data_IF_839698851123
#
_entry.id   IF_839698851123
#
_cell.length_a   1.000
_cell.length_b   1.000
_cell.length_c   1.000
_cell.angle_alpha   90.00
_cell.angle_beta   90.00
_cell.angle_gamma   90.00
#
_symmetry.space_group_name_H-M   'P 1'
#
loop_
_entity.id
_entity.type
_entity.pdbx_description
1 polymer ?
#
# COMPACT_ATOMS: atom_id res chain seq x y z
N UNK A 1 25.87 -16.72 3.17
CA UNK A 1 26.31 -16.93 1.51
C UNK A 1 26.66 -15.18 0.96
N UNK A 2 25.31 -14.43 0.89
CA UNK A 2 25.69 -13.20 1.01
C UNK A 2 26.11 -12.24 1.70
N UNK A 3 25.91 -12.59 2.91
CA UNK A 3 26.43 -11.90 4.44
C UNK A 3 28.16 -11.76 3.79
N UNK A 4 28.65 -12.92 3.65
CA UNK A 4 30.04 -13.38 3.37
C UNK A 4 30.98 -12.37 2.35
N UNK A 5 30.12 -12.31 0.64
CA UNK A 5 30.55 -11.82 -0.06
C UNK A 5 30.44 -10.06 0.11
N UNK A 6 29.60 -9.58 1.21
CA UNK A 6 29.81 -8.53 1.41
C UNK A 6 30.36 -7.85 2.56
N UNK A 7 31.04 -9.23 3.21
CA UNK A 7 31.86 -8.42 4.22
C UNK A 7 33.07 -8.81 3.46
N UNK A 8 33.37 -9.62 2.67
CA UNK A 8 35.02 -9.62 2.06
C UNK A 8 35.31 -8.39 0.69
N UNK A 9 33.82 -8.02 0.24
CA UNK A 9 34.03 -6.77 -0.65
C UNK A 9 34.26 -5.49 0.43
N UNK A 10 33.75 -5.58 1.52
CA UNK A 10 33.67 -3.89 2.38
C UNK A 10 35.15 -3.44 2.41
N UNK A 11 35.36 -2.26 2.91
CA UNK A 11 36.76 -1.63 2.91
C UNK A 11 35.90 -1.14 4.22
N UNK A 12 37.68 -1.14 5.26
CA UNK A 12 37.18 -0.91 6.70
C UNK A 12 38.00 0.51 6.96
N UNK A 13 37.66 2.03 6.59
CA UNK A 13 38.36 2.77 6.76
C UNK A 13 39.07 3.43 8.37
N UNK A 14 38.58 2.79 9.18
CA UNK A 14 39.26 3.04 10.56
C UNK A 14 38.53 2.49 11.56
N UNK A 15 38.96 1.69 12.51
CA UNK A 15 38.80 0.71 13.70
C UNK A 15 39.21 1.47 14.98
N UNK A 16 37.86 2.08 15.88
CA UNK A 16 38.11 2.40 17.22
C UNK A 16 37.20 1.75 18.36
N UNK A 17 38.25 1.12 19.13
CA UNK A 17 37.33 0.05 20.14
C UNK A 17 36.32 -0.71 20.07
N UNK A 18 35.54 -0.49 20.13
CA UNK A 18 34.20 -1.63 19.57
C UNK A 18 33.91 -1.01 17.99
N UNK A 19 34.29 -0.05 17.86
CA UNK A 19 33.28 0.54 16.60
C UNK A 19 34.43 0.57 15.96
N UNK A 20 33.34 -0.08 14.16
CA UNK A 20 34.33 -0.01 12.45
C UNK A 20 33.51 0.77 11.77
N UNK A 21 34.13 2.17 10.86
CA UNK A 21 33.55 2.18 10.09
C UNK A 21 33.76 1.79 8.62
N UNK A 22 33.15 0.91 8.40
CA UNK A 22 33.21 0.24 6.95
C UNK A 22 32.40 0.60 5.50
N UNK A 23 33.43 0.99 4.01
CA UNK A 23 32.57 1.34 3.37
C UNK A 23 31.65 -0.20 2.67
N UNK A 24 30.63 -0.16 2.19
CA UNK A 24 29.87 -0.91 1.32
C UNK A 24 29.79 -0.94 0.20
N UNK A 25 30.36 -1.35 -1.01
CA UNK A 25 30.18 -0.77 -2.30
C UNK A 25 28.54 -0.96 -2.79
N UNK A 26 28.32 0.01 -3.34
CA UNK A 26 26.78 0.01 -3.68
C UNK A 26 26.46 -0.86 -5.52
N UNK A 27 27.32 -0.91 -6.02
CA UNK A 27 27.04 -1.03 -7.41
C UNK A 27 26.24 -2.46 -7.96
N UNK A 28 25.99 -3.30 -6.77
CA UNK A 28 24.65 -4.35 -7.12
C UNK A 28 24.12 -4.57 -5.98
N UNK A 29 24.07 -3.74 -4.62
CA UNK A 29 22.95 -3.50 -3.84
C UNK A 29 21.89 -2.47 -4.02
N UNK A 30 22.48 -1.20 -4.94
CA UNK A 30 21.52 -0.10 -4.89
C UNK A 30 20.89 -0.47 -6.20
N UNK A 31 19.10 0.13 -6.21
CA UNK A 31 18.45 0.11 -6.91
C UNK A 31 18.72 1.22 -8.37
N UNK A 32 19.89 1.91 -7.76
CA UNK A 32 20.18 2.84 -8.60
C UNK A 32 21.75 2.64 -9.29
N UNK A 33 21.78 2.56 -11.03
CA UNK A 33 23.05 2.27 -11.69
C UNK A 33 23.71 3.39 -11.00
N UNK A 34 25.33 3.75 -10.57
CA UNK A 34 25.69 4.67 -10.25
C UNK A 34 26.50 5.60 -11.67
N UNK A 35 26.53 4.72 -12.61
CA UNK A 35 27.05 5.51 -14.28
C UNK A 35 25.89 6.12 -14.82
N UNK A 36 24.46 5.51 -14.52
CA UNK A 36 23.67 6.31 -15.73
C UNK A 36 22.59 6.61 -15.07
N UNK A 37 22.37 6.44 -13.32
CA UNK A 37 21.21 6.80 -12.76
C UNK A 37 19.53 6.24 -13.07
N UNK A 38 19.92 5.06 -14.08
CA UNK A 38 18.64 4.25 -14.23
C UNK A 38 18.65 3.46 -13.54
N UNK A 39 17.47 2.42 -13.22
CA UNK A 39 16.48 2.07 -12.15
C UNK A 39 17.06 0.60 -12.68
N UNK A 40 18.40 -0.46 -11.74
CA UNK A 40 18.36 -1.79 -11.57
C UNK A 40 17.71 -2.56 -11.05
N UNK A 41 17.29 -3.52 -12.18
CA UNK A 41 15.74 -4.50 -11.59
C UNK A 41 16.81 -5.70 -10.70
N UNK A 42 17.74 -5.68 -11.35
CA UNK A 42 18.59 -7.21 -10.89
C UNK A 42 19.56 -6.25 -9.43
N UNK A 43 19.34 -5.85 -8.73
CA UNK A 43 19.86 -5.18 -7.77
C UNK A 43 19.21 -5.71 -5.93
N UNK A 44 20.10 -6.29 -5.35
CA UNK A 44 19.96 -7.14 -4.03
C UNK A 44 18.70 -6.36 -3.60
N UNK A 45 18.23 -5.35 -3.77
CA UNK A 45 17.65 -4.49 -2.62
C UNK A 45 16.11 -4.74 -3.97
N UNK A 46 16.16 -4.77 -4.76
CA UNK A 46 14.96 -4.79 -6.11
C UNK A 46 14.28 -6.25 -5.84
N UNK A 47 15.28 -7.14 -6.23
CA UNK A 47 14.84 -8.57 -5.94
C UNK A 47 14.24 -8.84 -4.66
N UNK A 48 14.84 -8.17 -3.76
CA UNK A 48 14.06 -8.86 -2.07
C UNK A 48 13.37 -8.25 -1.78
N UNK A 49 12.58 -6.52 -2.50
CA UNK A 49 11.50 -6.08 -2.19
C UNK A 49 10.27 -6.46 -3.53
N UNK A 50 10.82 -7.11 -4.67
CA UNK A 50 10.37 -7.28 -5.64
C UNK A 50 9.68 -8.83 -5.88
N UNK A 51 10.92 -9.62 -5.29
CA UNK A 51 10.40 -10.99 -5.18
C UNK A 51 9.63 -11.70 -4.58
N UNK A 52 8.97 -12.51 -5.25
CA UNK A 52 7.70 -13.42 -4.61
C UNK A 52 8.43 -14.77 -3.56
N UNK A 53 9.66 -14.59 -3.41
CA UNK A 53 9.67 -15.48 -2.14
C UNK A 53 10.05 -14.92 -0.45
N UNK A 54 10.08 -15.30 0.31
CA UNK A 54 9.98 -14.64 1.76
C UNK A 54 11.07 -15.17 2.07
N UNK A 55 12.24 -16.43 1.41
CA UNK A 55 13.07 -16.69 2.12
C UNK A 55 14.68 -15.24 1.97
N UNK A 56 14.51 -14.51 1.31
CA UNK A 56 15.13 -13.61 0.82
C UNK A 56 14.93 -12.44 1.92
N UNK A 57 13.95 -12.21 3.01
CA UNK A 57 13.48 -11.38 4.10
C UNK A 57 14.41 -11.19 5.07
N UNK A 58 15.23 -12.18 5.35
CA UNK A 58 16.46 -12.88 6.09
C UNK A 58 17.73 -11.91 5.74
N UNK A 59 17.70 -11.26 4.86
CA UNK A 59 19.15 -10.66 4.07
C UNK A 59 18.47 -9.01 4.20
N UNK A 60 17.41 -8.34 4.81
CA UNK A 60 16.99 -7.34 4.59
C UNK A 60 17.78 -6.67 6.03
N UNK A 61 17.50 -7.61 7.06
CA UNK A 61 18.10 -6.66 8.61
C UNK A 61 19.80 -6.30 8.44
N UNK A 62 20.57 -5.51 9.24
CA UNK A 62 21.38 -4.75 9.32
C UNK A 62 21.79 -3.84 8.17
N UNK A 63 22.93 -4.13 6.95
CA UNK A 63 23.00 -3.55 5.65
C UNK A 63 21.92 -2.45 4.81
N UNK A 64 21.23 -4.12 4.80
CA UNK A 64 19.90 -3.14 3.38
C UNK A 64 19.35 -2.00 4.44
N UNK A 65 18.63 -2.60 5.60
CA UNK A 65 17.58 -1.81 6.63
C UNK A 65 18.11 -0.47 6.56
N UNK A 66 19.61 -0.27 7.32
CA UNK A 66 20.45 0.90 7.23
C UNK A 66 20.41 1.55 5.69
N UNK A 67 20.55 1.25 4.87
CA UNK A 67 20.70 1.83 3.39
C UNK A 67 19.22 2.28 3.08
N UNK A 68 17.51 1.57 3.48
CA UNK A 68 16.93 1.82 3.43
C UNK A 68 16.34 2.86 4.40
N UNK A 69 16.74 3.48 5.30
CA UNK A 69 16.92 4.38 6.35
C UNK A 69 17.83 5.71 5.52
N UNK A 70 18.92 5.36 5.19
CA UNK A 70 19.78 6.44 4.57
C UNK A 70 18.78 6.72 3.44
N UNK A 71 18.10 6.25 2.44
CA UNK A 71 17.24 6.87 1.31
C UNK A 71 16.02 7.26 2.13
N UNK A 72 15.23 6.50 3.09
CA UNK A 72 14.30 7.42 4.11
C UNK A 72 14.84 8.74 4.15
N UNK A 73 16.16 8.99 5.17
CA UNK A 73 16.22 10.45 5.04
C UNK A 73 16.55 11.31 3.97
N UNK A 74 17.10 10.65 2.97
CA UNK A 74 17.39 11.49 1.77
C UNK A 74 16.53 12.03 0.56
N UNK A 75 15.36 10.65 0.98
CA UNK A 75 14.31 11.34 -0.47
C UNK A 75 12.99 11.79 0.70
N UNK A 76 12.40 10.62 1.86
CA UNK A 76 11.48 11.64 3.11
C UNK A 76 12.08 13.38 3.24
N UNK A 77 12.96 13.43 3.94
CA UNK A 77 12.75 15.41 4.04
C UNK A 77 12.84 15.66 3.07
N UNK A 78 12.80 15.03 1.93
CA UNK A 78 13.11 16.17 0.44
C UNK A 78 11.49 15.55 -0.05
N UNK A 79 11.03 15.07 0.46
CA UNK A 79 9.40 15.18 -0.64
C UNK A 79 9.01 16.66 -1.18
N UNK A 80 9.22 17.08 -2.69
CA UNK A 80 8.68 18.15 -2.50
C UNK A 80 7.48 18.15 -2.47
N UNK A 81 6.73 19.27 -1.37
CA UNK A 81 5.31 19.66 -1.53
C UNK A 81 5.38 20.09 -2.78
N UNK A 82 3.97 19.92 -3.30
CA UNK A 82 3.52 20.40 -4.87
C UNK A 82 4.30 21.89 -5.04
N UNK A 83 4.24 22.78 -4.37
CA UNK A 83 5.10 24.06 -4.77
C UNK A 83 6.97 23.61 -4.77
N UNK A 84 7.63 23.56 -5.88
CA UNK A 84 8.45 24.23 -6.69
C UNK A 84 8.49 24.24 -8.21
N UNK A 85 7.92 24.06 -8.65
CA UNK A 85 8.30 24.15 -10.21
C UNK A 85 7.82 25.37 -10.69
N UNK A 86 9.31 26.67 -10.48
CA UNK A 86 8.68 27.95 -11.12
C UNK A 86 8.44 28.02 -12.82
N UNK A 87 7.53 28.87 -13.14
CA UNK A 87 7.40 29.95 -14.02
C UNK A 87 6.70 29.37 -15.75
N UNK A 88 5.84 29.82 -15.71
CA UNK A 88 4.76 29.13 -17.32
C UNK A 88 3.33 29.52 -16.83
N UNK A 89 3.21 30.78 -16.73
CA UNK A 89 1.59 31.65 -17.00
C UNK A 89 0.86 30.55 -17.65
N UNK A 90 -0.34 30.49 -17.58
CA UNK A 90 -1.67 30.07 -18.46
C UNK A 90 -2.95 30.58 -16.99
N UNK A 91 -3.64 31.23 -17.67
CA UNK A 91 -5.06 31.40 -17.22
C UNK A 91 -6.44 30.63 -17.68
N UNK A 92 -6.55 29.85 -17.23
CA UNK A 92 -8.20 29.27 -17.70
C UNK A 92 -9.08 29.34 -17.08
N UNK A 93 -10.30 30.66 -17.00
CA UNK A 93 -11.15 30.18 -16.95
C UNK A 93 -12.27 29.04 -17.58
N UNK A 94 -13.50 28.96 -16.94
CA UNK A 94 -14.18 28.05 -17.20
C UNK A 94 -15.22 28.60 -18.84
N UNK A 95 -15.01 27.25 -19.63
CA UNK A 95 -15.65 27.79 -20.99
C UNK A 95 -16.78 26.63 -20.59
N UNK A 96 -18.69 27.25 -20.97
CA UNK A 96 -19.18 26.82 -21.17
C UNK A 96 -19.57 26.62 -19.57
N UNK A 97 -20.55 28.44 -19.13
CA UNK A 97 -21.63 28.92 -18.79
C UNK A 97 -21.34 30.23 -18.54
N UNK A 98 -20.66 30.61 -19.30
CA UNK A 98 -20.29 32.53 -19.44
C UNK A 98 -21.73 33.63 -19.48
N UNK A 99 -22.35 32.84 -20.04
CA UNK A 99 -24.12 33.88 -20.10
C UNK A 99 -25.12 34.11 -19.19
N UNK A 100 -24.82 32.74 -18.12
CA UNK A 100 -26.17 33.39 -17.50
C UNK A 100 -26.20 33.25 -16.40
N UNK A 101 -25.07 32.85 -15.25
CA UNK A 101 -24.75 32.98 -13.66
C UNK A 101 -24.79 33.80 -13.27
N UNK A 102 -26.49 34.91 -12.69
CA UNK A 102 -26.18 35.95 -12.30
C UNK A 102 -25.60 36.45 -11.06
N UNK A 103 -24.03 36.30 -11.20
CA UNK A 103 -23.48 36.76 -10.21
C UNK A 103 -23.99 37.35 -9.05
N UNK A 104 -24.87 38.34 -8.94
CA UNK A 104 -25.65 39.19 -7.90
C UNK A 104 -26.59 37.97 -6.70
N UNK A 105 -26.77 36.57 -7.03
CA UNK A 105 -27.35 35.96 -6.34
C UNK A 105 -26.56 34.61 -5.29
N UNK A 106 -25.56 34.60 -5.66
CA UNK A 106 -24.29 33.22 -5.18
C UNK A 106 -24.41 33.61 -3.93
N UNK A 107 -24.78 32.66 -2.90
CA UNK A 107 -24.85 32.71 -1.61
C UNK A 107 -23.48 32.60 -1.03
N UNK A 108 -22.59 33.21 0.10
CA UNK A 108 -21.39 32.70 -0.12
C UNK A 108 -20.70 31.55 0.38
N UNK A 109 -22.05 30.46 0.89
CA UNK A 109 -21.43 28.70 1.09
C UNK A 109 -21.77 28.12 -0.36
N UNK A 110 -22.51 28.44 -1.46
CA UNK A 110 -22.42 27.92 -3.03
C UNK A 110 -20.90 28.67 -3.66
N UNK A 111 -20.98 29.82 -3.26
CA UNK A 111 -19.00 30.25 -3.60
C UNK A 111 -17.81 29.18 -3.18
N UNK A 112 -17.95 29.42 -2.05
CA UNK A 112 -16.83 28.48 -0.99
C UNK A 112 -17.14 26.55 -1.64
N UNK A 113 -18.42 26.39 -1.71
CA UNK A 113 -18.27 25.07 -2.24
C UNK A 113 -17.66 24.87 -3.92
N UNK A 114 -18.14 25.84 -4.74
CA UNK A 114 -17.31 26.05 -6.05
C UNK A 114 -16.00 26.09 -6.20
N UNK A 115 -15.36 26.98 -5.23
CA UNK A 115 -14.05 26.96 -5.38
C UNK A 115 -13.49 25.27 -4.37
N UNK A 116 -13.46 25.52 -3.46
CA UNK A 116 -13.30 23.75 -2.82
C UNK A 116 -13.10 22.51 -3.90
N UNK A 117 -14.42 22.60 -4.89
CA UNK A 117 -14.59 21.75 -5.77
C UNK A 117 -13.69 21.73 -7.32
N UNK A 118 -13.32 23.11 -7.48
CA UNK A 118 -12.21 23.85 -8.10
C UNK A 118 -10.78 23.09 -8.17
N UNK A 119 -10.29 23.22 -6.63
CA UNK A 119 -9.06 23.02 -6.32
C UNK A 119 -8.43 21.44 -5.91
N UNK A 120 -10.02 21.14 -5.64
CA UNK A 120 -10.11 19.52 -5.76
C UNK A 120 -9.90 18.81 -6.70
N UNK A 121 -10.15 19.38 -8.10
CA UNK A 121 -10.29 18.71 -8.90
C UNK A 121 -9.11 19.25 -10.14
N UNK A 122 -8.23 20.54 -9.54
CA UNK A 122 -6.74 20.56 -9.82
C UNK A 122 -5.81 19.65 -8.87
N UNK A 123 -6.07 19.30 -8.16
CA UNK A 123 -5.20 18.72 -7.95
C UNK A 123 -5.81 16.73 -8.03
N UNK A 124 -7.06 16.76 -8.37
CA UNK A 124 -6.70 15.10 -9.26
C UNK A 124 -5.97 15.15 -10.29
N UNK A 125 -6.51 16.41 -11.37
CA UNK A 125 -5.78 16.46 -12.62
C UNK A 125 -4.45 16.25 -12.67
N UNK A 126 -3.40 17.55 -11.32
CA UNK A 126 -2.23 17.29 -11.08
C UNK A 126 -1.55 16.06 -10.88
N UNK A 127 -2.50 15.31 -10.48
CA UNK A 127 -1.72 13.83 -9.69
C UNK A 127 -1.91 12.87 -11.00
N UNK A 128 -3.16 13.06 -11.53
CA UNK A 128 -3.00 12.07 -12.44
C UNK A 128 -2.12 12.33 -13.89
N UNK A 129 -2.13 13.85 -14.65
CA UNK A 129 -0.56 13.77 -14.94
C UNK A 129 0.90 13.93 -13.89
N UNK A 130 1.32 13.97 -12.95
CA UNK A 130 2.20 13.50 -12.52
C UNK A 130 2.16 11.57 -12.47
N UNK A 131 1.51 11.17 -12.48
CA UNK A 131 0.79 9.81 -13.28
C UNK A 131 1.50 9.08 -14.25
N UNK A 132 1.02 10.19 -15.41
CA UNK A 132 1.47 10.06 -16.78
C UNK A 132 2.74 10.40 -16.85
N UNK A 133 3.01 11.39 -16.43
CA UNK A 133 4.71 11.29 -16.50
C UNK A 133 5.91 10.35 -15.75
N UNK A 134 5.11 9.83 -14.62
CA UNK A 134 5.94 8.55 -13.64
C UNK A 134 6.04 6.92 -14.85
N UNK A 135 4.85 6.78 -15.81
CA UNK A 135 4.68 6.20 -16.56
C UNK A 135 5.50 6.60 -17.79
N UNK A 136 5.62 7.45 -18.43
CA UNK A 136 6.71 7.39 -19.59
C UNK A 136 7.90 7.37 -19.02
N UNK A 137 8.42 7.97 -17.83
CA UNK A 137 10.07 7.65 -17.21
C UNK A 137 10.33 6.28 -16.73
N UNK A 138 9.61 4.88 -16.04
CA UNK A 138 9.54 4.34 -16.04
C UNK A 138 9.04 3.02 -16.92
N UNK A 139 8.28 3.42 -17.63
CA UNK A 139 7.73 2.31 -18.36
C UNK A 139 6.50 1.63 -17.94
N UNK A 140 5.58 1.56 -19.16
CA UNK A 140 4.16 0.75 -19.03
C UNK A 140 3.76 -0.49 -18.01
N UNK A 141 4.99 -1.39 -18.45
CA UNK A 141 5.25 -2.57 -17.90
C UNK A 141 5.69 -2.52 -16.05
N UNK A 142 6.63 -2.22 -16.17
CA UNK A 142 7.32 -1.79 -14.92
C UNK A 142 6.14 -0.62 -13.89
N UNK A 143 5.46 -0.24 -14.55
CA UNK A 143 4.62 0.59 -13.63
C UNK A 143 3.34 -0.10 -13.28
N UNK A 144 2.60 -1.05 -14.07
CA UNK A 144 1.70 -2.27 -14.17
C UNK A 144 1.95 -3.06 -12.99
N UNK A 145 3.07 -3.75 -12.73
CA UNK A 145 3.89 -4.28 -11.69
C UNK A 145 3.73 -4.20 -10.77
N UNK A 146 4.48 -2.78 -10.69
CA UNK A 146 4.58 -1.54 -9.56
C UNK A 146 2.97 -1.36 -8.92
N UNK A 147 2.11 -1.30 -10.32
CA UNK A 147 0.79 -1.37 -8.76
C UNK A 147 -0.20 -2.72 -8.77
N UNK A 148 -0.25 -3.76 -9.12
CA UNK A 148 -0.17 -4.62 -9.43
C UNK A 148 0.18 -5.15 -7.42
N UNK A 149 0.86 -4.91 -7.06
CA UNK A 149 1.72 -5.18 -5.51
C UNK A 149 1.12 -4.43 -4.87
N UNK A 150 0.56 -2.99 -4.95
CA UNK A 150 0.21 -1.94 -4.24
C UNK A 150 -1.81 -1.80 -4.65
N UNK A 151 -2.63 -2.56 -3.98
CA UNK A 151 -3.78 -2.07 -4.66
C UNK A 151 -4.46 -1.13 -4.07
N UNK A 152 -3.68 -0.30 -3.17
CA UNK A 152 -4.93 0.85 -2.02
C UNK A 152 -4.29 2.71 -3.31
N UNK A 153 -2.71 1.70 -4.01
CA UNK A 153 -2.87 3.22 -4.45
C UNK A 153 -3.33 2.71 -6.04
N UNK A 154 -3.78 1.74 -6.69
CA UNK A 154 -5.10 1.59 -7.86
C UNK A 154 -6.26 2.13 -7.55
N UNK A 155 -6.67 1.82 -6.41
CA UNK A 155 -8.26 2.41 -6.03
C UNK A 155 -7.63 3.83 -5.97
N UNK A 156 -6.94 4.35 -4.84
CA UNK A 156 -6.89 5.82 -4.85
C UNK A 156 -6.67 6.36 -6.68
N UNK A 157 -6.23 5.82 -7.49
CA UNK A 157 -6.31 6.37 -9.10
C UNK A 157 -7.31 6.02 -9.76
N UNK A 158 -8.25 5.16 -9.51
CA UNK A 158 -9.73 4.79 -10.35
C UNK A 158 -10.59 6.05 -9.16
N UNK A 159 -9.85 6.20 -8.12
CA UNK A 159 -11.14 7.37 -7.01
C UNK A 159 -11.11 8.88 -8.16
N UNK A 160 -9.34 8.77 -8.24
CA UNK A 160 -9.07 10.28 -8.79
C UNK A 160 -10.24 10.63 -10.70
N UNK A 161 -9.97 9.13 -10.93
CA UNK A 161 -10.91 9.29 -12.19
C UNK A 161 -12.06 9.71 -12.25
N UNK A 162 -12.70 9.00 -11.12
CA UNK A 162 -14.48 9.18 -10.96
C UNK A 162 -14.23 10.53 -10.44
N UNK A 163 -13.25 10.86 -10.02
CA UNK A 163 -13.56 12.59 -9.71
C UNK A 163 -13.54 13.73 -10.82
N UNK A 164 -12.46 12.87 -11.82
CA UNK A 164 -12.79 13.68 -12.89
C UNK A 164 -13.73 13.39 -13.73
N UNK A 165 -14.57 12.49 -14.07
CA UNK A 165 -15.73 12.06 -14.51
C UNK A 165 -16.71 12.76 -13.75
N UNK A 166 -16.62 12.87 -12.56
CA UNK A 166 -18.25 13.51 -11.47
C UNK A 166 -17.83 15.17 -12.11
N UNK A 167 -16.62 15.80 -12.25
CA UNK A 167 -16.83 17.14 -12.57
C UNK A 167 -17.04 17.72 -14.08
N UNK A 168 -16.93 15.98 -14.75
CA UNK A 168 -17.31 16.20 -15.95
C UNK A 168 -18.98 16.39 -16.13
N UNK A 169 -19.86 15.37 -15.41
CA UNK A 169 -20.71 15.06 -15.51
C UNK A 169 -21.55 16.71 -14.94
N UNK A 170 -21.00 17.30 -13.62
CA UNK A 170 -21.42 18.40 -13.49
C UNK A 170 -21.35 19.84 -14.61
N UNK A 171 -20.30 19.50 -15.71
CA UNK A 171 -20.83 20.42 -16.68
C UNK A 171 -21.58 20.13 -17.50
N UNK A 172 -22.00 18.71 -18.00
CA UNK A 172 -23.54 18.34 -18.45
C UNK A 172 -24.71 18.85 -17.61
N UNK A 173 -24.86 19.07 -16.35
CA UNK A 173 -25.50 19.52 -15.46
C UNK A 173 -26.28 18.34 -14.60
N UNK A 174 -25.76 17.20 -14.84
CA UNK A 174 -26.28 15.66 -14.32
C UNK A 174 -26.48 15.69 -12.90
N UNK A 175 -26.97 16.49 -11.80
CA UNK A 175 -26.78 16.39 -10.64
C UNK A 175 -26.75 14.91 -10.12
N UNK A 176 -27.57 14.53 -10.44
CA UNK A 176 -28.31 13.22 -9.78
C UNK A 176 -27.15 11.74 -9.51
N UNK A 177 -25.99 11.93 -11.10
CA UNK A 177 -25.22 11.11 -11.35
C UNK A 177 -23.93 12.01 -10.48
N UNK A 178 -23.69 12.82 -10.72
CA UNK A 178 -22.48 13.22 -9.83
C UNK A 178 -22.64 13.19 -8.26
N UNK A 179 -23.80 12.92 -7.77
CA UNK A 179 -23.88 12.72 -6.32
C UNK A 179 -23.65 11.45 -5.92
N UNK A 180 -24.54 10.01 -6.49
CA UNK A 180 -23.78 8.56 -6.61
C UNK A 180 -21.95 9.04 -6.83
N UNK A 181 -21.67 9.33 -7.59
CA UNK A 181 -20.07 9.32 -8.02
C UNK A 181 -19.38 9.99 -6.95
N UNK A 182 -19.43 11.39 -6.20
CA UNK A 182 -19.20 11.37 -4.94
C UNK A 182 -19.01 10.62 -3.78
N UNK A 183 -19.99 9.90 -3.60
CA UNK A 183 -20.30 8.85 -2.44
C UNK A 183 -19.34 8.03 -2.26
N UNK A 184 -19.20 6.75 -3.92
CA UNK A 184 -18.30 6.58 -4.28
C UNK A 184 -17.05 6.97 -4.09
N UNK A 185 -16.47 7.98 -5.07
CA UNK A 185 -14.96 8.72 -4.80
C UNK A 185 -14.67 8.66 -3.20
N UNK A 186 -15.12 9.08 -2.56
CA UNK A 186 -14.96 9.62 -0.77
C UNK A 186 -15.09 8.02 -0.26
N UNK A 187 -16.30 7.20 -0.58
CA UNK A 187 -15.49 5.59 0.17
C UNK A 187 -14.10 5.19 -0.13
N UNK A 188 -13.77 5.45 -1.66
CA UNK A 188 -12.68 5.18 -2.12
C UNK A 188 -11.26 5.68 -2.00
N UNK A 189 -11.30 6.95 -1.64
CA UNK A 189 -10.52 7.72 -0.57
C UNK A 189 -10.37 8.11 0.32
N UNK A 190 -11.40 6.90 1.18
CA UNK A 190 -10.96 6.92 2.55
C UNK A 190 -9.48 5.64 2.53
N UNK A 191 -9.93 4.93 1.84
CA UNK A 191 -9.13 3.27 1.80
C UNK A 191 -7.91 3.76 1.32
N UNK A 192 -7.49 4.97 0.61
CA UNK A 192 -5.85 5.55 0.67
C UNK A 192 -5.55 5.94 2.18
N UNK A 193 -6.14 5.74 3.35
CA UNK A 193 -5.59 6.41 4.22
C UNK A 193 -4.88 4.77 5.09
N UNK A 194 -5.28 3.72 4.82
CA UNK A 194 -4.49 2.39 5.10
C UNK A 194 -3.74 2.14 4.35
N UNK A 195 -3.16 2.65 3.00
CA UNK A 195 -1.92 3.23 2.13
C UNK A 195 -0.42 3.34 3.44
N UNK A 196 -0.74 4.60 3.57
CA UNK A 196 -0.10 5.83 4.75
C UNK A 196 -0.18 4.97 6.00
N UNK A 197 -0.90 4.05 6.88
CA UNK A 197 -0.67 3.17 8.07
C UNK A 197 0.02 2.20 7.53
N UNK A 198 0.89 1.42 6.35
CA UNK A 198 1.67 0.42 5.77
C UNK A 198 2.76 0.84 6.06
N UNK A 199 3.18 2.27 6.40
CA UNK A 199 4.58 2.95 6.74
C UNK A 199 5.12 2.96 8.32
N UNK A 200 3.98 2.53 9.14
CA UNK A 200 4.27 2.13 10.89
C UNK A 200 4.64 1.03 10.53
N UNK A 201 5.73 1.14 11.82
CA UNK A 201 6.36 -0.52 12.21
C UNK A 201 5.24 -1.58 13.22
N UNK A 202 3.79 -0.94 14.14
CA UNK A 202 3.13 -1.39 14.66
C UNK A 202 2.10 -1.80 13.80
N UNK A 203 1.54 -0.86 12.69
CA UNK A 203 0.01 -1.11 11.77
C UNK A 203 0.53 -1.67 10.30
N UNK A 204 1.91 -2.24 9.98
CA UNK A 204 2.04 -2.08 8.69
C UNK A 204 1.62 -4.05 8.28
N UNK A 205 2.15 -4.11 8.93
CA UNK A 205 2.03 -5.97 9.08
C UNK A 205 0.34 -6.56 9.13
N UNK A 206 -0.35 -5.92 9.78
CA UNK A 206 -2.27 -6.12 9.74
C UNK A 206 -2.57 -5.50 8.37
N UNK A 207 -1.98 -4.32 8.06
CA UNK A 207 -2.80 -3.94 6.80
C UNK A 207 -2.58 -4.78 5.94
N UNK A 208 -1.02 -5.13 5.97
CA UNK A 208 -0.38 -6.68 4.49
C UNK A 208 -1.79 -7.83 4.82
N UNK A 209 -2.13 -8.29 6.28
CA UNK A 209 -3.03 -9.40 6.41
C UNK A 209 -4.04 -9.01 5.86
N UNK A 210 -4.92 -8.19 6.05
CA UNK A 210 -5.87 -7.47 5.53
C UNK A 210 -6.24 -7.66 3.93
N UNK A 211 -5.29 -7.21 3.76
CA UNK A 211 -4.94 -7.03 2.25
C UNK A 211 -5.32 -8.55 1.16
N UNK A 212 -4.17 -9.53 2.09
CA UNK A 212 -4.30 -11.01 1.62
C UNK A 212 -5.16 -11.69 1.63
N UNK A 213 -6.48 -11.46 2.99
CA UNK A 213 -7.36 -11.71 3.32
C UNK A 213 -8.33 -11.39 2.44
N UNK A 214 -8.46 -10.03 1.82
CA UNK A 214 -9.35 -9.51 0.41
C UNK A 214 -9.06 -10.31 -0.77
N UNK A 215 -8.34 -10.34 -0.58
CA UNK A 215 -7.85 -10.44 -1.98
C UNK A 215 -7.65 -12.17 -2.62
N UNK A 216 -7.13 -13.02 -1.29
CA UNK A 216 -6.64 -14.25 -1.95
C UNK A 216 -8.10 -15.01 -1.35
N UNK A 217 -8.82 -14.93 -0.17
CA UNK A 217 -9.42 -15.92 0.30
C UNK A 217 -11.04 -15.26 0.36
N UNK A 218 -10.97 -13.88 0.67
CA UNK A 218 -12.55 -13.41 0.67
C UNK A 218 -13.69 -14.04 -0.14
N UNK A 219 -13.04 -13.89 -1.89
CA UNK A 219 -13.47 -13.90 -2.78
C UNK A 219 -13.93 -15.04 -2.94
N UNK A 220 -13.51 -16.41 -2.77
CA UNK A 220 -13.53 -17.43 -2.94
C UNK A 220 -14.74 -18.24 -1.96
N UNK A 221 -14.50 -17.47 -0.50
CA UNK A 221 -15.68 -17.57 0.45
C UNK A 221 -16.65 -17.14 0.03
N UNK A 222 -16.79 -15.85 -0.48
CA UNK A 222 -17.95 -15.14 -0.95
C UNK A 222 -18.85 -15.86 -2.07
N UNK A 223 -17.67 -16.66 -2.91
CA UNK A 223 -18.89 -17.03 -3.95
C UNK A 223 -19.40 -18.47 -3.74
N UNK A 224 -19.00 -19.00 -2.27
CA UNK A 224 -19.68 -20.29 -2.02
C UNK A 224 -21.41 -19.56 -0.82
N UNK A 225 -20.91 -18.47 -0.30
CA UNK A 225 -21.92 -17.52 0.35
C UNK A 225 -23.16 -17.09 -0.83
N UNK A 226 -22.67 -16.87 -1.85
CA UNK A 226 -23.72 -16.17 -2.78
C UNK A 226 -24.31 -17.23 -3.39
N UNK A 227 -23.98 -18.67 -3.69
CA UNK A 227 -24.51 -19.60 -4.16
C UNK A 227 -25.75 -20.06 -3.36
N UNK A 228 -25.67 -20.03 -1.59
CA UNK A 228 -26.54 -20.08 -0.87
C UNK A 228 -27.47 -19.25 -1.12
N UNK A 229 -26.68 -18.00 -0.69
CA UNK A 229 -27.82 -17.00 -0.67
C UNK A 229 -29.05 -16.73 -1.92
N UNK A 230 -28.52 -17.38 -3.43
CA UNK A 230 -29.41 -16.91 -4.26
C UNK A 230 -30.37 -18.02 -3.69
N UNK A 231 -30.04 -19.39 -4.15
CA UNK A 231 -31.05 -20.49 -3.18
C UNK A 231 -32.29 -19.98 -2.36
N UNK A 232 -31.53 -19.22 -1.14
CA UNK A 232 -32.71 -18.76 -0.41
C UNK A 232 -33.77 -17.33 -0.75
N UNK A 233 -32.82 -16.98 -1.46
CA UNK A 233 -33.72 -15.47 -2.12
C UNK A 233 -34.93 -15.90 -2.80
N UNK A 234 -34.53 -16.77 -4.22
CA UNK A 234 -35.78 -16.97 -4.31
C UNK A 234 -36.79 -17.76 -3.62
N UNK A 235 -36.27 -18.53 -2.73
CA UNK A 235 -37.29 -19.53 -1.90
C UNK A 235 -38.11 -18.10 -1.10
N UNK A 236 -37.71 -17.50 -0.36
CA UNK A 236 -37.63 -15.79 0.09
C UNK A 236 -38.95 -15.22 -0.48
N UNK A 237 -38.47 -14.79 -1.94
CA UNK A 237 -39.36 -14.19 -3.14
C UNK A 237 -40.92 -14.92 -3.29
N UNK A 238 -40.85 -16.35 -3.57
CA UNK A 238 -41.92 -17.10 -3.21
C UNK A 238 -42.87 -16.88 -2.00
N UNK A 239 -42.38 -17.11 -0.99
CA UNK A 239 -43.21 -16.63 0.01
C UNK A 239 -43.96 -15.61 0.25
N UNK A 240 -43.13 -14.17 -0.14
CA UNK A 240 -43.90 -13.10 -0.18
C UNK A 240 -44.88 -12.67 -0.82
N UNK A 241 -44.71 -13.32 -2.06
CA UNK A 241 -45.48 -13.43 -3.21
C UNK A 241 -47.04 -13.90 -2.27
N UNK A 242 -46.73 -14.84 -1.05
CA UNK A 242 -48.77 -14.61 -0.40
C UNK A 242 -48.53 -13.44 0.50
N UNK A 243 -47.70 -12.47 0.95
CA UNK A 243 -48.30 -11.71 1.45
C UNK A 243 -49.36 -10.70 1.69
N UNK A 244 -50.10 -10.65 2.59
CA UNK A 244 -51.70 -10.36 2.48
C UNK A 244 -52.32 -10.57 1.20
N UNK A 245 -52.17 -11.21 0.41
CA UNK A 245 -53.26 -12.26 -0.55
C UNK A 245 -54.42 -12.57 -0.14
N UNK A 246 -55.13 -12.40 1.10
CA UNK A 246 -56.22 -12.63 1.06
C UNK A 246 -57.07 -11.20 1.94
N UNK A 247 -56.54 -10.17 1.70
CA UNK A 247 -56.95 -8.96 1.85
C UNK A 247 -57.77 -8.38 0.43
N UNK A 248 -58.75 -7.87 0.33
CA UNK A 248 -59.36 -7.27 -1.01
C UNK A 248 -58.94 -5.98 -1.74
N UNK A 249 -58.48 -5.28 -0.25
CA UNK A 249 -57.89 -3.75 -0.33
C UNK A 249 -56.98 -3.28 -0.36
N UNK A 250 -55.80 -4.72 -0.41
CA UNK A 250 -54.54 -4.75 -0.90
C UNK A 250 -53.84 -4.63 -1.82
N UNK A 251 -53.30 -4.15 -2.57
CA UNK A 251 -52.70 -4.15 -3.98
C UNK A 251 -51.47 -4.29 -3.93
N UNK A 252 -50.42 -5.05 -3.62
CA UNK A 252 -49.29 -5.12 -4.05
C UNK A 252 -48.36 -4.42 -5.18
N UNK A 253 -48.93 -3.96 -5.82
CA UNK A 253 -48.40 -2.98 -6.97
C UNK A 253 -48.52 -1.52 -5.87
N UNK A 254 -49.32 -0.98 -5.60
CA UNK A 254 -49.22 0.12 -4.67
C UNK A 254 -48.56 0.42 -3.42
N UNK A 255 -48.92 -0.53 -2.38
CA UNK A 255 -48.42 -0.81 -1.38
C UNK A 255 -46.81 -1.08 -1.43
N UNK A 256 -46.37 -2.08 -2.21
CA UNK A 256 -44.82 -2.72 -2.01
C UNK A 256 -44.72 -3.95 -0.99
N UNK A 257 -44.04 -4.52 -1.23
CA UNK A 257 -43.82 -5.69 -0.41
C UNK A 257 -42.02 -5.34 0.30
N UNK A 258 -41.19 -6.15 1.51
CA UNK A 258 -40.11 -6.08 1.18
C UNK A 258 -39.30 -6.53 0.34
N UNK A 259 -39.75 -7.73 -0.41
CA UNK A 259 -39.45 -8.37 -1.42
C UNK A 259 -40.01 -8.32 -2.49
N UNK A 260 -40.22 -7.23 -3.60
CA UNK A 260 -41.24 -7.09 -4.61
C UNK A 260 -40.58 -7.40 -5.80
N UNK A 261 -38.72 -7.28 -5.80
CA UNK A 261 -38.21 -8.02 -6.73
C UNK A 261 -37.40 -9.19 -6.87
N UNK A 262 -36.95 -9.99 -7.56
CA UNK A 262 -35.66 -10.96 -7.20
C UNK A 262 -34.43 -10.19 -6.55
N UNK A 263 -34.19 -9.46 -7.56
CA UNK A 263 -32.66 -8.45 -7.10
C UNK A 263 -33.17 -8.00 -5.57
N UNK A 264 -33.96 -6.95 -5.74
CA UNK A 264 -34.82 -6.64 -4.13
C UNK A 264 -34.35 -7.40 -3.11
N UNK A 265 -35.06 -8.57 -3.40
CA UNK A 265 -35.11 -10.48 -2.36
C UNK A 265 -33.44 -10.20 -2.24
N UNK A 266 -32.89 -10.74 -3.16
CA UNK A 266 -31.29 -10.90 -2.92
C UNK A 266 -30.40 -9.80 -1.95
N UNK A 267 -31.03 -8.51 -1.97
CA UNK A 267 -30.36 -7.01 -1.30
C UNK A 267 -30.26 -7.78 -0.04
N UNK A 268 -31.95 -8.02 0.20
CA UNK A 268 -32.76 -7.81 1.47
C UNK A 268 -31.92 -9.14 2.10
N UNK A 269 -31.93 -10.12 1.42
CA UNK A 269 -31.32 -11.78 2.22
C UNK A 269 -29.62 -11.38 2.53
N UNK A 270 -29.02 -10.46 1.98
CA UNK A 270 -27.81 -10.00 1.87
C UNK A 270 -27.79 -8.82 3.41
N UNK A 271 -28.58 -8.04 3.69
CA UNK A 271 -28.69 -7.23 4.92
C UNK A 271 -29.34 -7.68 5.76
N UNK A 272 -30.15 -9.06 5.83
CA UNK A 272 -30.48 -9.98 6.95
C UNK A 272 -29.63 -10.31 7.45
N UNK A 273 -28.01 -11.00 6.89
CA UNK A 273 -27.35 -11.74 7.05
C UNK A 273 -26.24 -11.13 8.34
N UNK A 274 -26.87 -9.43 7.45
CA UNK A 274 -25.84 -8.70 8.42
C UNK A 274 -26.83 -8.33 10.02
N UNK A 275 -27.61 -8.73 10.33
CA UNK A 275 -28.24 -8.82 11.65
C UNK A 275 -29.59 -7.92 11.32
N UNK A 276 -29.82 -7.17 10.12
CA UNK A 276 -31.23 -6.79 10.50
C UNK A 276 -32.23 -7.27 9.88
N UNK A 277 -32.98 -8.01 10.75
CA UNK A 277 -34.22 -8.81 10.47
C UNK A 277 -35.85 -8.57 11.39
N UNK A 278 -35.57 -7.16 11.67
CA UNK A 278 -36.73 -6.86 12.40
C UNK A 278 -38.17 -6.49 11.49
N UNK A 279 -37.90 -5.58 10.72
CA UNK A 279 -38.91 -5.35 9.82
C UNK A 279 -39.14 -6.66 8.70
N UNK A 280 -38.40 -7.85 8.37
CA UNK A 280 -38.50 -9.25 7.95
C UNK A 280 -39.61 -9.93 8.51
N UNK A 281 -39.40 -9.74 10.06
CA UNK A 281 -40.52 -10.46 10.80
C UNK A 281 -41.74 -10.05 11.29
N UNK A 282 -41.41 -8.69 11.05
CA UNK A 282 -43.29 -7.64 11.16
C UNK A 282 -43.82 -8.30 9.95
N UNK A 283 -43.23 -7.87 8.61
CA UNK A 283 -44.01 -8.21 7.80
C UNK A 283 -44.09 -9.91 6.89
N UNK A 284 -43.44 -10.77 7.58
CA UNK A 284 -43.61 -12.38 7.53
C UNK A 284 -44.64 -12.81 8.15
N UNK A 285 -45.61 -12.14 9.58
CA UNK A 285 -46.29 -12.24 10.29
C UNK A 285 -47.73 -11.79 9.23
N UNK A 286 -47.70 -11.09 8.20
CA UNK A 286 -48.61 -10.74 7.10
C UNK A 286 -48.92 -12.09 6.46
N UNK A 287 -47.92 -12.80 5.83
CA UNK A 287 -48.27 -14.08 4.94
C UNK A 287 -48.59 -15.02 5.53
N UNK A 288 -49.37 -15.92 4.27
CA UNK A 288 -50.14 -17.22 4.58
C UNK A 288 -49.68 -18.17 4.94
N UNK A 289 -47.99 -18.34 4.77
CA UNK A 289 -46.75 -19.05 5.17
C UNK A 289 -45.89 -19.02 6.50
N UNK A 290 -46.50 -18.00 6.87
CA UNK A 290 -45.64 -17.46 7.89
C UNK A 290 -44.73 -18.67 8.26
N UNK A 291 -45.26 -19.73 8.97
CA UNK A 291 -44.71 -20.92 9.75
C UNK A 291 -43.72 -21.47 8.63
N UNK A 292 -43.88 -21.73 7.73
CA UNK A 292 -42.56 -22.12 6.36
C UNK A 292 -41.52 -21.35 6.55
N UNK A 293 -42.10 -19.78 6.33
CA UNK A 293 -41.14 -18.57 6.78
C UNK A 293 -40.15 -18.53 7.69
N UNK A 294 -40.35 -19.05 8.87
CA UNK A 294 -39.63 -19.08 9.79
C UNK A 294 -39.10 -19.93 10.33
N UNK A 295 -39.16 -21.27 9.71
CA UNK A 295 -38.61 -22.58 9.71
C UNK A 295 -37.52 -22.21 8.61
N UNK A 296 -37.31 -21.63 7.45
CA UNK A 296 -36.75 -21.36 6.50
C UNK A 296 -35.60 -20.47 6.79
N UNK A 297 -35.80 -19.34 7.21
CA UNK A 297 -35.18 -17.84 8.17
C UNK A 297 -34.43 -18.52 9.39
N UNK A 298 -35.01 -19.59 9.95
CA UNK A 298 -33.86 -20.16 11.27
C UNK A 298 -32.83 -20.95 10.50
N UNK A 299 -33.06 -22.09 9.03
CA UNK A 299 -31.91 -22.44 9.00
C UNK A 299 -31.50 -21.76 7.99
N UNK A 300 -31.62 -20.79 7.37
CA UNK A 300 -30.87 -19.71 6.52
C UNK A 300 -29.57 -19.11 7.69
N UNK A 301 -30.11 -18.61 8.57
CA UNK A 301 -29.87 -18.18 9.52
C UNK A 301 -28.09 -18.97 9.98
N UNK A 302 -28.81 -19.88 10.45
CA UNK A 302 -27.91 -21.19 10.99
C UNK A 302 -26.80 -21.30 9.98
N UNK A 303 -27.03 -21.56 8.45
CA UNK A 303 -26.24 -22.30 7.55
C UNK A 303 -25.19 -21.31 7.26
N UNK A 304 -25.53 -19.75 7.39
CA UNK A 304 -24.79 -18.69 7.27
C UNK A 304 -24.10 -18.36 8.22
N UNK A 305 -24.55 -18.46 9.35
CA UNK A 305 -23.57 -18.21 10.21
C UNK A 305 -22.73 -19.40 10.92
N UNK A 306 -22.79 -20.24 10.61
CA UNK A 306 -21.73 -21.49 10.95
C UNK A 306 -21.03 -20.98 9.03
N UNK A 307 -21.37 -20.51 8.05
CA UNK A 307 -20.46 -20.51 7.08
C UNK A 307 -18.95 -19.23 7.27
N UNK A 308 -20.22 -17.97 7.62
CA UNK A 308 -18.99 -17.02 8.03
C UNK A 308 -18.19 -17.12 9.32
N UNK A 309 -18.77 -17.32 10.33
CA UNK A 309 -17.55 -18.16 11.63
C UNK A 309 -16.67 -19.26 10.72
N UNK A 310 -16.76 -20.50 10.10
CA UNK A 310 -15.94 -21.06 9.30
C UNK A 310 -15.42 -20.50 8.54
N UNK A 311 -15.12 -19.34 7.76
CA UNK A 311 -14.60 -18.62 6.53
C UNK A 311 -13.35 -17.61 7.18
N UNK A 312 -14.14 -16.76 8.69
CA UNK A 312 -13.81 -16.27 9.65
C UNK A 312 -12.18 -16.78 10.04
N UNK A 313 -12.14 -17.95 10.56
CA UNK A 313 -11.32 -18.78 11.42
C UNK A 313 -10.41 -19.32 10.67
N UNK A 314 -10.74 -20.05 9.61
CA UNK A 314 -9.83 -20.54 8.74
C UNK A 314 -9.14 -19.59 7.89
N UNK A 315 -9.00 -18.65 8.02
CA UNK A 315 -8.71 -17.91 7.52
C UNK A 315 -7.73 -16.81 8.17
N UNK A 316 -8.60 -16.50 8.69
CA UNK A 316 -7.51 -15.24 10.10
C UNK A 316 -6.12 -16.12 10.75
N UNK A 317 -6.42 -17.34 11.17
CA UNK A 317 -5.51 -18.32 11.57
C UNK A 317 -4.15 -18.33 11.12
N UNK A 318 -4.81 -19.03 9.33
CA UNK A 318 -3.51 -19.33 8.49
C UNK A 318 -2.62 -18.27 8.20
N UNK A 319 -3.70 -17.15 7.99
CA UNK A 319 -2.53 -15.83 7.15
C UNK A 319 -2.14 -15.28 8.39
N UNK A 320 -2.55 -15.65 9.78
CA UNK A 320 -1.55 -14.77 11.08
C UNK A 320 -1.22 -15.63 11.47
N UNK A 321 -0.71 -16.76 11.31
CA UNK A 321 0.40 -17.48 11.76
C UNK A 321 1.79 -17.55 10.59
N UNK A 322 1.29 -17.10 9.28
CA UNK A 322 2.17 -16.88 8.33
C UNK A 322 2.68 -15.61 8.31
N UNK A 323 1.74 -14.63 8.54
CA UNK A 323 2.62 -13.25 8.36
C UNK A 323 3.53 -12.97 9.65
N UNK A 324 3.26 -13.18 10.64
CA UNK A 324 3.74 -12.93 12.24
C UNK A 324 4.74 -13.65 12.31
N UNK A 325 4.55 -15.01 11.95
CA UNK A 325 6.21 -15.73 11.90
C UNK A 325 7.26 -14.78 10.61
N UNK A 326 7.26 -13.78 9.97
CA UNK A 326 7.69 -12.75 8.75
C UNK A 326 7.68 -11.94 9.87
N UNK A 327 7.91 -11.46 10.99
CA UNK A 327 8.39 -10.15 11.66
C UNK A 327 8.89 -8.95 10.54
N UNK A 328 10.07 -9.31 9.53
CA UNK A 328 10.49 -8.75 8.77
C UNK A 328 10.00 -7.96 7.12
N UNK A 329 8.50 -8.48 7.50
CA UNK A 329 7.45 -8.25 6.39
C UNK A 329 7.41 -6.89 6.30
N UNK A 330 7.42 -6.05 7.46
CA UNK A 330 7.24 -4.57 7.73
C UNK A 330 8.40 -3.72 6.83
N UNK A 331 9.51 -4.26 7.11
CA UNK A 331 10.69 -3.54 6.59
C UNK A 331 10.85 -3.46 5.51
N UNK A 332 10.16 -4.98 4.78
CA UNK A 332 9.78 -5.02 3.29
C UNK A 332 9.14 -3.95 2.52
N UNK A 333 8.13 -4.07 3.54
CA UNK A 333 6.69 -2.91 2.59
C UNK A 333 7.30 -1.52 3.22
N UNK A 334 7.99 -1.10 4.12
CA UNK A 334 8.60 0.31 4.09
C UNK A 334 10.05 0.58 3.06
N UNK A 335 10.19 -0.60 2.88
CA UNK A 335 11.96 -0.46 1.31
C UNK A 335 10.90 -0.37 0.23
N UNK A 336 10.03 -1.14 0.03
CA UNK A 336 9.48 -1.11 -0.90
C UNK A 336 8.55 0.24 -1.17
N UNK A 337 8.40 0.91 0.02
CA UNK A 337 7.72 2.85 -0.36
C UNK A 337 8.86 3.53 -0.53
N UNK A 338 10.10 3.53 0.03
CA UNK A 338 11.15 4.09 -0.23
C UNK A 338 11.56 3.87 -2.06
N UNK A 339 11.29 2.45 -2.42
CA UNK A 339 12.25 2.18 -3.79
C UNK A 339 10.91 2.90 -4.63
N UNK A 340 9.31 2.92 -4.55
CA UNK A 340 8.35 3.88 -5.12
C UNK A 340 8.60 5.00 -4.68
N UNK A 341 9.24 5.84 -4.15
CA UNK A 341 9.46 7.12 -4.10
C UNK A 341 10.55 7.45 -4.64
N UNK A 342 11.85 6.50 -4.98
CA UNK A 342 12.70 6.91 -6.01
C UNK A 342 12.62 6.65 -6.84
N UNK A 343 11.40 6.07 -7.57
CA UNK A 343 11.07 5.38 -8.78
C UNK A 343 10.46 7.20 -9.24
N UNK A 344 10.14 7.70 -8.64
CA UNK A 344 8.92 9.04 -8.99
C UNK A 344 10.21 10.17 -9.28
N UNK A 345 11.34 10.48 -9.10
CA UNK A 345 12.45 11.46 -9.38
C UNK A 345 12.84 10.94 -10.84
N UNK A 346 13.00 12.04 -11.49
CA UNK A 346 13.74 11.91 -12.57
C UNK A 346 15.43 11.24 -12.36
N UNK A 347 15.98 10.61 -13.66
CA UNK A 347 17.39 9.92 -13.49
C UNK A 347 18.48 11.01 -12.79
N UNK A 348 19.01 12.22 -13.53
CA UNK A 348 19.22 12.97 -12.87
C UNK A 348 19.48 13.39 -10.96
N UNK A 349 18.04 13.54 -11.10
CA UNK A 349 17.64 14.03 -9.45
C UNK A 349 18.21 12.65 -8.08
N UNK A 350 17.87 11.47 -9.16
CA UNK A 350 18.33 10.33 -8.46
C UNK A 350 20.05 10.49 -8.11
N UNK A 351 20.18 10.62 -9.04
CA UNK A 351 22.17 10.92 -8.77
C UNK A 351 22.55 11.48 -7.96
N UNK A 352 21.73 12.78 -7.40
CA UNK A 352 22.49 14.12 -7.14
C UNK A 352 21.54 13.42 -5.80
N UNK A 353 20.77 12.83 -5.13
CA UNK A 353 20.42 12.09 -4.01
C UNK A 353 21.42 11.24 -3.94
N UNK A 354 21.64 10.05 -4.77
CA UNK A 354 22.70 8.84 -4.61
C UNK A 354 23.87 9.27 -3.89
N UNK A 355 24.42 10.44 -4.09
CA UNK A 355 25.75 11.16 -3.56
C UNK A 355 25.58 11.61 -2.25
N UNK A 356 24.67 11.80 -1.90
CA UNK A 356 24.07 12.40 -0.44
C UNK A 356 24.60 11.35 0.63
N UNK A 357 24.14 10.34 0.48
CA UNK A 357 24.43 8.69 0.96
C UNK A 357 25.64 8.02 0.53
N UNK A 358 26.50 8.05 -0.63
CA UNK A 358 27.45 7.53 -0.79
C UNK A 358 28.62 8.60 -0.62
N UNK A 359 29.42 7.70 -0.47
CA UNK A 359 31.58 8.11 -1.15
C UNK A 359 31.87 7.30 -2.11
N UNK A 360 32.72 7.70 -2.54
CA UNK A 360 33.75 6.87 -3.66
C UNK A 360 34.66 6.17 -2.53
N UNK A 361 34.92 5.57 -3.63
CA UNK A 361 35.34 3.97 -3.07
C UNK A 361 37.11 4.67 -3.06
N UNK A 362 38.12 3.62 -2.39
CA UNK A 362 39.46 4.50 -2.78
C UNK A 362 40.24 3.98 -4.59
N UNK A 363 39.70 3.63 -4.91
CA UNK A 363 39.13 3.14 -6.72
C UNK A 363 39.06 4.58 -7.28
N UNK A 364 38.43 5.37 -6.51
CA UNK A 364 37.56 6.43 -7.34
C UNK A 364 36.54 6.12 -8.45
N UNK A 365 36.33 4.92 -9.08
CA UNK A 365 35.32 4.28 -9.22
C UNK A 365 33.98 3.78 -9.10
N UNK A 366 33.88 3.26 -8.17
CA UNK A 366 32.87 2.55 -7.41
C UNK A 366 32.28 3.58 -6.15
N UNK A 367 31.08 3.36 -6.11
CA UNK A 367 30.74 4.46 -4.99
C UNK A 367 30.37 3.16 -3.61
N UNK A 368 30.42 3.55 -2.27
CA UNK A 368 30.02 2.95 -1.40
C UNK A 368 29.17 3.60 -0.26
N UNK A 369 28.13 2.54 0.73
CA UNK A 369 27.60 3.38 1.51
C UNK A 369 28.58 3.20 3.18
N UNK A 370 28.60 4.11 3.55
CA UNK A 370 29.73 4.24 4.77
C UNK A 370 28.28 4.34 5.62
N UNK A 371 29.10 2.83 6.82
CA UNK A 371 28.19 2.44 8.23
C UNK A 371 29.66 2.56 9.14
N UNK A 372 28.85 2.92 10.37
CA UNK A 372 28.88 2.37 11.48
C UNK A 372 28.52 1.46 12.58
N UNK A 373 29.60 0.36 12.43
CA UNK A 373 29.50 -0.56 13.13
C UNK A 373 29.82 -1.11 14.14
N UNK A 374 29.59 -1.42 14.87
CA UNK A 374 29.97 -1.91 16.26
C UNK A 374 30.36 -3.25 16.06
N UNK A 375 31.55 -3.84 16.39
CA UNK A 375 32.28 -4.95 16.02
C UNK A 375 32.06 -6.21 16.99
N UNK A 376 31.50 -7.63 16.63
CA UNK A 376 30.97 -8.91 17.68
C UNK A 376 32.58 -9.22 18.58
N UNK A 377 32.28 -9.73 19.77
CA UNK A 377 32.97 -9.87 20.35
C UNK A 377 34.49 -10.60 20.11
N UNK A 378 34.09 -11.39 19.14
CA UNK A 378 35.23 -12.67 18.42
C UNK A 378 35.89 -11.58 17.46
N UNK A 379 35.55 -10.38 17.05
CA UNK A 379 36.20 -9.79 16.49
C UNK A 379 36.94 -8.57 17.02
N UNK A 380 36.61 -8.35 17.96
CA UNK A 380 37.37 -7.55 18.99
C UNK A 380 37.98 -8.32 19.37
N UNK A 381 37.90 -9.96 19.93
CA UNK A 381 39.10 -10.38 20.51
C UNK A 381 40.39 -10.96 19.57
N UNK A 382 40.10 -10.98 18.17
CA UNK A 382 40.70 -11.32 17.39
C UNK A 382 41.49 -9.93 16.71
N UNK A 383 41.27 -8.42 16.50
CA UNK A 383 41.73 -7.46 16.36
C UNK A 383 42.93 -7.13 17.74
N UNK A 384 42.42 -7.87 19.26
CA UNK A 384 43.30 -7.22 20.39
C UNK A 384 44.38 -8.12 19.95
N UNK A 385 44.14 -9.81 19.80
CA UNK A 385 45.28 -10.76 19.39
C UNK A 385 46.66 -10.05 17.79
N UNK A 386 45.65 -9.31 17.17
CA UNK A 386 46.68 -9.00 15.86
C UNK A 386 47.24 -7.88 16.33
N UNK A 387 46.38 -6.82 17.54
CA UNK A 387 47.48 -5.48 17.97
C UNK A 387 48.47 -5.91 19.18
N UNK A 388 48.32 -7.13 19.72
CA UNK A 388 49.29 -7.43 20.86
C UNK A 388 50.48 -8.28 19.98
N UNK A 389 50.18 -8.93 19.05
CA UNK A 389 51.35 -9.50 18.06
C UNK A 389 52.19 -8.45 17.62
N UNK A 390 51.57 -7.11 16.73
CA UNK A 390 52.23 -6.42 16.19
C UNK A 390 53.02 -5.75 17.73
N UNK A 391 52.16 -5.88 18.24
CA UNK A 391 53.74 -4.74 19.68
C UNK A 391 54.15 -5.41 20.02
N UNK A 392 54.43 -7.26 19.91
CA UNK A 392 55.18 -8.23 20.17
C UNK A 392 56.37 -7.84 19.06
N UNK A 393 56.13 -7.72 18.02
CA UNK A 393 56.92 -7.61 16.63
C UNK A 393 57.74 -6.39 16.76
N UNK A 394 57.36 -5.14 17.10
CA UNK A 394 57.90 -4.15 17.12
C UNK A 394 58.58 -3.97 18.64
N UNK A 395 58.57 -4.65 19.45
CA UNK A 395 59.55 -4.97 20.68
C UNK A 395 60.75 -5.77 20.44
N UNK A 396 60.28 -7.00 19.46
CA UNK A 396 61.42 -8.02 19.25
C UNK A 396 62.11 -7.25 17.79
N UNK A 397 61.85 -6.09 17.17
CA UNK A 397 62.63 -5.42 15.73
C UNK A 397 63.38 -4.55 16.42
N UNK A 398 62.58 -3.82 17.38
CA UNK A 398 63.57 -2.58 18.21
C UNK A 398 64.68 -3.47 18.49
N UNK A 399 64.47 -4.69 19.34
CA UNK A 399 65.74 -5.17 20.25
C UNK A 399 66.80 -5.75 19.52
N UNK A 400 66.31 -6.17 17.37
CA UNK A 400 67.15 -6.23 16.56
C UNK A 400 67.64 -5.13 16.14
N UNK A 401 67.45 -3.68 16.21
CA UNK A 401 68.22 -3.09 15.99
C UNK A 401 69.22 -2.40 17.12
N UNK A 402 68.64 -2.78 18.17
CA UNK A 402 69.78 -2.05 19.07
C UNK A 402 70.52 -3.55 19.54
N UNK A 403 70.93 -4.45 18.67
CA UNK A 403 71.71 -5.22 19.32
C UNK A 403 73.01 -4.86 19.00
N UNK A 404 73.54 -4.32 20.31
CA UNK A 404 75.33 -3.94 20.43
C UNK A 404 76.04 -5.11 19.70
N UNK A 405 76.71 -4.55 18.20
CA UNK A 405 77.87 -4.71 17.88
C UNK A 405 78.78 -5.70 18.71
N UNK A 406 78.79 -6.55 19.05
CA UNK A 406 79.89 -6.97 19.43
C UNK A 406 81.07 -7.28 18.76
N UNK A 407 81.99 -6.50 19.21
CA UNK A 407 83.40 -6.88 18.50
C UNK A 407 83.98 -7.72 19.08
#
# INVERSE_FOLDING_TARGET
>A
MFEHIVEVEREVHWTYGAVKSAAYPLEHLDSIEPSTGKLNRNSALAIIVYGNSTEHLCLLPHLLERLVHRKWETYGHNVPTPLERKDGKEVLLCIMNLPHVNYNKMTAKSLFYTILNLMVVICATLYLLQMRSHIRNVGKALYFLSLSGFPAKSIFLVSCALMLIGFIMRLFCLDEVEDIIWIITVLLTALKFLYFCRGFKSVGPFVLMLYKIIIRDLIRFFMIYCIIMVGFSQSFYIIFLGYRRNDKDFDIEKEGTIMYNVGETFIRMFIMSLTEFAVLFEQLELCDLNLIGRITFIIYMLLVTMLLINMLIAMMTNTYTEVSANSLEWLRQWSAIVLMMEQSFDAPTRMKYQRQYSIPMDDGKRIALLLKLRMSEEEQEAERQKLQLQRKMFREDNRRVYRPFKQ
#
